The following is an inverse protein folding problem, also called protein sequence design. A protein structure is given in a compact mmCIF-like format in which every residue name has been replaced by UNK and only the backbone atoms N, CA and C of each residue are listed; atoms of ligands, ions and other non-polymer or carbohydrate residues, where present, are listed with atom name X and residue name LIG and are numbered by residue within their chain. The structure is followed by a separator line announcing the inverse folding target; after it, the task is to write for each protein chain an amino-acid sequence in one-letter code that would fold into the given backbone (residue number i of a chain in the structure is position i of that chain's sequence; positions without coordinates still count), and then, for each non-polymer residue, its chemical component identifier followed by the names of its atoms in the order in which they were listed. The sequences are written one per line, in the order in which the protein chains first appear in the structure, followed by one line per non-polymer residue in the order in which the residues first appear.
data_IF_685782641779
#
_entry.id   IF_685782641779
#
_cell.length_a   1.000
_cell.length_b   1.000
_cell.length_c   1.000
_cell.angle_alpha   90.00
_cell.angle_beta   90.00
_cell.angle_gamma   90.00
#
_symmetry.space_group_name_H-M   'P 1'
#
loop_
_entity.id
_entity.type
_entity.pdbx_description
1 polymer ?
#
# COMPACT_ATOMS: atom_id res chain seq x y z
N UNK A 1 -13.29 -11.37 2.88
CA UNK A 1 -11.95 -11.34 2.66
C UNK A 1 -11.65 -10.18 1.38
N UNK A 2 -10.51 -9.23 1.36
CA UNK A 2 -10.43 -8.64 0.00
C UNK A 2 -9.17 -8.80 0.13
N UNK A 3 -7.96 -8.33 -0.91
CA UNK A 3 -6.39 -7.83 -0.99
C UNK A 3 -6.80 -6.69 -1.87
N UNK A 4 -5.79 -5.67 -1.26
CA UNK A 4 -5.24 -4.47 -1.88
C UNK A 4 -3.83 -4.65 -1.99
N UNK A 5 -3.60 -3.99 -3.01
CA UNK A 5 -1.82 -3.62 -3.19
C UNK A 5 -1.50 -1.89 -2.26
N UNK A 6 -1.15 -2.16 -1.37
CA UNK A 6 -0.52 -0.89 -0.49
C UNK A 6 1.01 -0.59 -1.47
N UNK A 7 0.93 0.74 -1.96
CA UNK A 7 2.35 1.56 -2.31
C UNK A 7 2.58 2.75 -1.45
N UNK A 8 3.54 2.46 -0.69
CA UNK A 8 4.03 3.46 -0.09
C UNK A 8 3.11 4.30 1.17
N UNK A 9 1.81 3.07 1.76
CA UNK A 9 0.65 3.33 2.23
C UNK A 9 -0.39 4.00 1.29
N UNK A 10 -0.50 4.13 -0.04
CA UNK A 10 -1.46 4.59 -0.62
C UNK A 10 -2.07 2.66 -1.50
N UNK A 11 -3.22 2.85 -1.57
CA UNK A 11 -3.94 2.09 -2.37
C UNK A 11 -5.28 2.43 -2.56
N UNK A 12 -5.59 1.85 -4.04
CA UNK A 12 -6.46 2.27 -4.89
C UNK A 12 -7.86 1.68 -4.64
N UNK A 13 -8.24 1.86 -3.37
CA UNK A 13 -9.68 1.61 -2.85
C UNK A 13 -10.65 2.83 -1.96
N UNK A 14 -11.83 2.98 -2.26
CA UNK A 14 -12.23 3.64 -1.22
C UNK A 14 -13.31 2.77 -0.36
N UNK A 15 -13.22 1.54 0.10
CA UNK A 15 -14.19 1.15 0.69
C UNK A 15 -13.85 1.27 2.21
N UNK A 16 -14.29 1.77 3.16
CA UNK A 16 -14.04 1.85 4.00
C UNK A 16 -13.09 2.90 4.93
N UNK A 17 -12.00 1.71 5.93
CA UNK A 17 -11.24 3.10 6.39
C UNK A 17 -10.11 1.93 5.96
N UNK A 18 -9.95 1.38 4.54
CA UNK A 18 -8.87 0.46 4.46
C UNK A 18 -7.22 1.59 3.49
N UNK A 19 -7.67 2.68 3.26
CA UNK A 19 -6.44 3.97 3.13
C UNK A 19 -5.76 3.94 4.80
N UNK A 20 -6.66 4.36 5.66
CA UNK A 20 -5.98 4.56 6.97
C UNK A 20 -5.20 3.01 7.26
N UNK A 21 -5.80 1.71 7.26
CA UNK A 21 -5.13 0.71 7.28
C UNK A 21 -3.68 1.01 6.64
N UNK A 22 -3.49 1.28 5.29
CA UNK A 22 -2.40 1.30 4.27
C UNK A 22 -1.55 2.20 4.96
N UNK A 23 -1.78 3.36 5.06
CA UNK A 23 -0.91 4.31 5.69
C UNK A 23 -0.44 4.08 6.84
N UNK A 24 -1.00 3.17 7.70
CA UNK A 24 -0.70 2.95 8.83
C UNK A 24 0.51 1.93 9.19
N UNK A 25 0.11 0.92 8.01
CA UNK A 25 0.88 -0.33 7.87
C UNK A 25 2.73 0.26 7.41
N UNK A 26 2.40 1.56 6.50
CA UNK A 26 3.69 1.61 5.88
C UNK A 26 4.08 2.52 7.12
N UNK A 27 3.71 3.67 8.01
CA UNK A 27 3.74 4.34 8.66
C UNK A 27 4.89 3.27 10.14
N UNK A 28 4.49 2.03 10.15
CA UNK A 28 4.32 1.30 11.72
C UNK A 28 6.02 0.17 11.18
N UNK A 29 5.38 -0.30 9.46
CA UNK A 29 6.62 -1.25 9.40
C UNK A 29 7.75 -0.69 8.56
N UNK A 30 7.77 0.56 8.04
CA UNK A 30 8.36 0.82 6.71
C UNK A 30 8.27 -0.07 5.66
N UNK A 31 7.31 -0.59 5.18
CA UNK A 31 6.88 -1.48 3.98
C UNK A 31 6.57 -0.69 2.73
N UNK A 32 7.74 -0.30 1.68
CA UNK A 32 7.15 0.79 1.09
C UNK A 32 6.06 -0.03 -0.53
N UNK A 33 6.19 -1.49 -0.28
CA UNK A 33 5.46 -2.66 -1.34
C UNK A 33 4.67 -3.39 -0.78
N UNK A 34 3.51 -3.70 -0.38
CA UNK A 34 2.84 -4.92 0.00
C UNK A 34 1.68 -5.27 -0.33
N UNK A 35 0.88 -6.31 -0.40
CA UNK A 35 -0.58 -6.71 -0.24
C UNK A 35 -1.02 -6.84 0.97
N UNK A 36 -1.97 -6.05 1.10
CA UNK A 36 -2.92 -6.28 2.45
C UNK A 36 -3.88 -7.18 2.14
N UNK A 37 -4.38 -7.60 2.94
CA UNK A 37 -5.90 -8.60 3.26
C UNK A 37 -6.81 -7.92 4.26
N UNK A 38 -7.71 -7.48 3.51
CA UNK A 38 -8.69 -7.23 4.69
C UNK A 38 -9.87 -7.89 4.84
N UNK A 39 -10.43 -7.61 5.91
CA UNK A 39 -11.77 -8.08 6.47
C UNK A 39 -12.62 -7.66 6.40
N UNK A 40 -13.94 -7.17 5.91
CA UNK A 40 -15.08 -6.31 6.28
C UNK A 40 -15.72 -7.11 7.21
N UNK A 41 -16.08 -6.16 8.36
CA UNK A 41 -17.14 -7.43 9.79
C UNK A 41 -17.95 -5.26 10.26
N UNK A 42 -19.28 -5.70 10.03
CA UNK A 42 -19.95 -4.92 10.77
C UNK A 42 -19.51 -2.99 10.58
N UNK A 43 -19.37 -2.85 9.25
CA UNK A 43 -19.09 -1.93 8.71
C UNK A 43 -17.70 -0.80 8.29
N UNK A 44 -17.15 -2.48 9.09
CA UNK A 44 -15.25 -1.46 9.77
C UNK A 44 -14.35 -2.94 8.82
N UNK A 45 -13.24 -2.20 8.51
CA UNK A 45 -12.33 -3.45 7.68
C UNK A 45 -11.31 -3.31 8.99
N UNK A 46 -10.75 -4.48 8.56
CA UNK A 46 -9.38 -4.62 9.62
C UNK A 46 -8.48 -5.13 8.95
N UNK A 47 -7.01 -5.70 9.09
CA UNK A 47 -5.78 -6.06 8.30
C UNK A 47 -6.00 -7.54 9.19
N UNK A 48 -5.97 -8.78 8.27
CA UNK A 48 -5.89 -9.63 8.67
C UNK A 48 -4.90 -10.38 8.36
N UNK A 49 -3.82 -9.71 7.67
CA UNK A 49 -2.60 -9.93 7.11
C UNK A 49 -1.99 -9.34 6.05
N UNK A 50 -0.73 -9.73 5.91
CA UNK A 50 -0.15 -8.89 5.17
C UNK A 50 0.71 -9.32 4.49
N UNK A 51 1.20 -9.83 3.02
CA UNK A 51 2.66 -10.38 2.35
C UNK A 51 3.55 -9.41 1.02
N UNK A 52 4.48 -10.15 1.10
CA UNK A 52 5.10 -9.22 -0.16
C UNK A 52 4.37 -9.46 -1.36
N UNK A 53 4.50 -8.51 -2.01
CA UNK A 53 3.78 -8.43 -3.49
C UNK A 53 4.66 -9.07 -4.29
N UNK A 54 4.42 -10.02 -5.23
CA UNK A 54 5.27 -10.90 -6.15
C UNK A 54 5.89 -9.87 -7.55
N UNK A 55 6.47 -9.79 -8.34
CA UNK A 55 6.82 -9.60 -9.57
C UNK A 55 5.96 -9.40 -10.38
N UNK A 56 5.20 -10.62 -10.37
CA UNK A 56 4.20 -10.69 -11.23
C UNK A 56 2.85 -10.56 -11.46
N UNK A 57 2.80 -9.68 -10.40
CA UNK A 57 1.22 -8.97 -9.47
C UNK A 57 1.53 -7.44 -10.30
N UNK A 58 2.35 -6.96 -10.27
CA UNK A 58 2.93 -5.26 -10.50
C UNK A 58 2.22 -5.39 -12.08
N UNK A 59 1.66 -3.89 -11.92
CA UNK A 59 0.56 -3.68 -13.13
C UNK A 59 1.77 -2.49 -13.83
N UNK A 60 1.65 -2.67 -15.10
CA UNK A 60 2.24 -1.07 -15.30
C UNK A 60 1.93 0.04 -14.85
N UNK A 61 0.42 0.25 -14.26
CA UNK A 61 0.32 1.37 -13.80
C UNK A 61 0.85 1.26 -12.05
N UNK A 62 0.89 0.30 -11.50
CA UNK A 62 2.06 0.04 -10.21
C UNK A 62 3.18 0.79 -10.30
N UNK A 63 3.80 -0.13 -11.69
CA UNK A 63 5.40 0.46 -11.81
C UNK A 63 5.19 2.30 -11.80
N UNK A 64 4.22 2.61 -12.86
CA UNK A 64 4.46 4.25 -12.93
C UNK A 64 4.06 4.76 -11.75
N UNK A 65 3.21 4.35 -11.30
CA UNK A 65 3.29 4.89 -9.60
C UNK A 65 4.48 4.90 -8.42
N UNK A 66 4.70 3.91 -8.54
CA UNK A 66 5.73 4.14 -7.39
C UNK A 66 7.09 4.65 -8.64
N UNK A 67 7.44 4.97 -9.65
CA UNK A 67 8.37 5.40 -10.14
C UNK A 67 8.07 7.04 -9.88
N UNK A 68 6.80 7.39 -9.97
CA UNK A 68 6.57 8.97 -9.79
C UNK A 68 6.94 9.17 -8.27
N UNK A 69 6.85 8.61 -7.26
CA UNK A 69 7.04 8.62 -5.97
C UNK A 69 8.71 8.47 -5.83
N UNK A 70 9.06 7.26 -6.11
CA UNK A 70 10.51 7.62 -5.76
C UNK A 70 11.35 8.77 -6.60
N UNK A 71 10.94 9.30 -7.87
CA UNK A 71 11.39 10.13 -8.43
C UNK A 71 11.15 11.73 -7.63
N UNK A 72 10.28 11.55 -7.05
CA UNK A 72 9.97 13.10 -5.89
C UNK A 72 10.73 12.98 -4.95
N UNK A 73 11.62 11.88 -4.14
CA UNK A 73 12.20 11.70 -3.37
C UNK A 73 13.58 11.88 -3.95
N UNK A 74 14.01 11.12 -5.22
CA UNK A 74 15.52 11.69 -5.75
C UNK A 74 15.87 13.13 -5.77
N UNK A 75 14.77 14.02 -5.89
CA UNK A 75 14.83 15.48 -5.70
C UNK A 75 15.21 16.42 -4.48
N UNK A 76 14.39 15.51 -3.24
CA UNK A 76 14.32 16.15 -2.27
C UNK A 76 15.45 14.96 -1.34
N UNK A 77 16.14 14.32 -1.61
CA UNK A 77 16.79 13.24 -0.99
C UNK A 77 15.99 12.46 0.09
N UNK A 78 16.55 11.22 -0.20
CA UNK A 78 16.06 10.00 0.63
C UNK A 78 16.20 9.99 1.70
N UNK A 79 17.21 10.32 2.85
CA UNK A 79 17.35 10.49 4.21
C UNK A 79 18.03 12.21 4.27
N UNK A 80 16.88 12.89 4.85
CA UNK A 80 16.96 14.24 5.28
C UNK A 80 15.71 13.94 6.88
#
# INVERSE_FOLDING_TARGET
MISVKSLFGECATEHGNVKEIAEKVYETFNLPVCKLHIQHFDGKAYLCGLQPLKVEEFSPSDVNMISKIVSRFSEKGWFD
#
